data_IF_872075294805
#
_entry.id   IF_872075294805
#
_cell.length_a   1.000
_cell.length_b   1.000
_cell.length_c   1.000
_cell.angle_alpha   90.00
_cell.angle_beta   90.00
_cell.angle_gamma   90.00
#
_symmetry.space_group_name_H-M   'P 1'
#
loop_
_entity.id
_entity.type
_entity.pdbx_description
1 polymer ?
#
# COMPACT_ATOMS: atom_id res chain seq x y z
N UNK A 1 13.70 -23.64 -20.58
CA UNK A 1 13.40 -24.51 -18.61
C UNK A 1 12.74 -23.94 -18.00
N UNK A 2 11.76 -25.03 -17.27
CA UNK A 2 10.29 -24.89 -16.38
C UNK A 2 10.39 -24.99 -15.29
N UNK A 3 10.05 -23.01 -14.77
CA UNK A 3 10.61 -22.84 -13.34
C UNK A 3 8.90 -22.55 -12.72
N UNK A 4 8.83 -22.39 -11.54
CA UNK A 4 7.56 -22.29 -10.56
C UNK A 4 7.94 -20.97 -9.45
N UNK A 5 7.12 -20.20 -9.86
CA UNK A 5 7.26 -19.33 -8.52
C UNK A 5 5.88 -19.29 -7.24
N UNK A 6 5.91 -19.53 -6.02
CA UNK A 6 5.25 -19.77 -5.15
C UNK A 6 5.03 -18.78 -4.05
N UNK A 7 4.46 -17.70 -3.73
CA UNK A 7 4.15 -16.60 -2.77
C UNK A 7 3.07 -16.54 -1.38
N UNK A 8 3.41 -16.83 -0.55
CA UNK A 8 2.29 -16.55 1.02
C UNK A 8 2.83 -14.60 1.63
N UNK A 9 2.16 -14.76 2.32
CA UNK A 9 2.12 -13.42 2.80
C UNK A 9 2.85 -13.56 4.04
N UNK A 10 2.38 -14.36 4.71
CA UNK A 10 3.44 -14.80 6.04
C UNK A 10 3.35 -16.39 6.27
N UNK A 11 4.25 -16.54 6.86
CA UNK A 11 4.78 -17.98 7.53
C UNK A 11 3.73 -18.57 7.97
N UNK A 12 2.43 -18.83 8.99
CA UNK A 12 1.40 -19.16 8.90
C UNK A 12 0.92 -19.91 7.59
N UNK A 13 0.90 -18.93 6.64
CA UNK A 13 0.10 -19.60 5.50
C UNK A 13 0.63 -20.41 4.92
N UNK A 14 0.19 -21.74 4.50
CA UNK A 14 0.83 -23.11 3.43
C UNK A 14 1.01 -22.77 1.93
N UNK A 15 1.86 -23.06 1.44
CA UNK A 15 2.47 -23.03 0.16
C UNK A 15 1.72 -24.30 -1.05
N UNK A 16 1.40 -24.88 0.07
CA UNK A 16 0.74 -26.56 -0.07
C UNK A 16 -0.25 -26.52 -1.48
N UNK A 17 -0.77 -25.71 -1.88
CA UNK A 17 -2.03 -25.88 -2.76
C UNK A 17 -1.26 -24.80 -4.04
N UNK A 18 -0.52 -23.88 -4.07
CA UNK A 18 0.09 -23.90 -4.73
C UNK A 18 1.06 -24.47 -5.44
N UNK A 19 1.95 -25.12 -4.69
CA UNK A 19 2.95 -26.38 -4.77
C UNK A 19 2.37 -27.34 -5.58
N UNK A 20 1.47 -27.72 -4.72
CA UNK A 20 0.77 -29.10 -5.88
C UNK A 20 0.47 -28.44 -7.53
N UNK A 21 -0.77 -26.96 -7.57
CA UNK A 21 -0.75 -26.95 -8.77
C UNK A 21 0.45 -26.67 -9.73
N UNK A 22 1.43 -26.32 -9.54
CA UNK A 22 2.66 -25.70 -10.26
C UNK A 22 3.25 -27.28 -10.20
N UNK A 23 3.43 -28.31 -9.97
CA UNK A 23 4.16 -29.79 -9.64
C UNK A 23 2.76 -30.60 -10.75
N UNK A 24 1.67 -30.46 -10.93
CA UNK A 24 0.30 -30.82 -11.70
C UNK A 24 0.73 -30.29 -13.09
N UNK A 25 1.71 -28.65 -13.48
CA UNK A 25 2.15 -28.46 -14.86
C UNK A 25 3.61 -29.11 -14.79
N UNK A 26 4.18 -29.88 -14.65
CA UNK A 26 5.01 -30.17 -14.69
C UNK A 26 6.31 -29.94 -14.42
N UNK A 27 6.15 -28.85 -13.17
CA UNK A 27 7.36 -28.07 -12.76
C UNK A 27 7.82 -28.94 -11.45
N UNK A 28 9.34 -28.89 -11.78
CA UNK A 28 10.01 -29.81 -10.92
C UNK A 28 10.34 -28.62 -9.81
N UNK A 29 10.46 -29.70 -8.44
CA UNK A 29 10.28 -28.96 -6.90
C UNK A 29 11.74 -28.29 -6.98
N UNK A 30 12.41 -28.66 -7.27
CA UNK A 30 13.69 -28.21 -7.33
C UNK A 30 13.82 -26.51 -7.98
N UNK A 31 12.98 -26.73 -8.80
CA UNK A 31 12.88 -25.28 -10.26
C UNK A 31 12.05 -24.31 -9.53
N UNK A 32 11.14 -24.43 -7.74
CA UNK A 32 10.48 -24.23 -7.16
C UNK A 32 10.95 -22.98 -6.62
N UNK A 33 10.28 -21.96 -6.43
CA UNK A 33 10.86 -20.30 -5.82
C UNK A 33 9.68 -20.02 -5.44
N UNK A 34 10.27 -19.96 -3.73
CA UNK A 34 9.11 -20.07 -2.57
C UNK A 34 9.52 -18.59 -2.04
N UNK A 35 8.53 -17.90 -1.92
CA UNK A 35 8.75 -16.52 -1.05
C UNK A 35 7.60 -16.26 -0.36
N UNK A 36 8.32 -15.55 0.73
CA UNK A 36 7.51 -15.26 1.96
C UNK A 36 7.34 -13.61 1.78
N UNK A 37 6.46 -13.24 1.30
CA UNK A 37 6.11 -11.52 1.06
C UNK A 37 4.84 -10.96 0.91
N UNK A 38 4.49 -9.68 0.72
CA UNK A 38 3.33 -9.15 0.82
C UNK A 38 3.11 -8.95 -0.80
N UNK A 39 2.02 -9.23 -1.32
CA UNK A 39 1.51 -9.21 -3.18
C UNK A 39 1.42 -7.67 -3.46
N UNK A 40 1.46 -6.34 -2.24
CA UNK A 40 1.46 -5.31 -2.36
C UNK A 40 2.56 -4.47 -3.68
N UNK A 41 3.94 -5.42 -3.31
CA UNK A 41 5.48 -5.17 -3.91
C UNK A 41 6.05 -6.03 -3.95
N UNK A 42 6.89 -6.29 -5.12
CA UNK A 42 8.05 -6.51 -5.88
C UNK A 42 9.18 -6.00 -4.74
N UNK A 43 9.36 -5.29 -3.99
CA UNK A 43 10.25 -4.86 -3.27
C UNK A 43 10.82 -5.68 -2.40
N UNK A 44 11.86 -6.25 -2.18
CA UNK A 44 12.62 -7.23 -0.71
C UNK A 44 11.89 -8.92 -1.37
N UNK A 45 11.26 -8.78 -2.84
CA UNK A 45 11.07 -10.56 -3.11
C UNK A 45 12.31 -11.16 -3.40
N UNK A 46 13.33 -11.80 -2.88
CA UNK A 46 14.47 -11.96 -2.73
C UNK A 46 14.31 -13.88 -3.44
N UNK A 47 13.14 -14.44 -3.34
CA UNK A 47 12.99 -15.48 -4.18
C UNK A 47 12.85 -15.25 -5.72
N UNK A 48 12.19 -14.27 -6.01
CA UNK A 48 11.57 -13.77 -7.28
C UNK A 48 12.88 -13.38 -7.88
N UNK A 49 13.74 -11.90 -7.36
CA UNK A 49 14.98 -11.24 -7.97
C UNK A 49 16.00 -12.61 -7.94
N UNK A 50 16.32 -14.25 -7.52
CA UNK A 50 17.33 -15.36 -7.88
C UNK A 50 16.27 -16.05 -8.90
N UNK A 51 14.88 -16.10 -8.92
CA UNK A 51 14.39 -16.55 -10.15
C UNK A 51 14.82 -16.15 -11.37
N UNK A 52 14.58 -14.11 -11.22
CA UNK A 52 14.79 -14.01 -12.55
C UNK A 52 16.32 -13.41 -12.86
N UNK A 53 17.43 -14.33 -12.09
CA UNK A 53 19.02 -14.05 -12.18
C UNK A 53 19.43 -15.88 -12.96
N UNK A 54 18.30 -16.70 -12.77
CA UNK A 54 18.12 -18.09 -13.21
C UNK A 54 17.65 -17.91 -14.59
N UNK A 55 17.24 -17.54 -15.01
CA UNK A 55 16.17 -17.40 -16.16
C UNK A 55 16.84 -16.86 -17.35
N UNK A 56 17.00 -17.73 -18.43
CA UNK A 56 17.48 -17.09 -19.46
C UNK A 56 16.18 -17.13 -20.72
N UNK A 57 16.75 -16.59 -21.55
CA UNK A 57 15.86 -15.92 -22.95
C UNK A 57 15.04 -17.71 -23.48
N UNK A 58 13.52 -17.69 -23.66
CA UNK A 58 12.98 -18.98 -23.69
C UNK A 58 12.40 -19.86 -22.78
N UNK A 59 12.99 -19.50 -21.20
CA UNK A 59 12.34 -20.39 -20.65
C UNK A 59 10.55 -19.95 -19.70
N UNK A 60 9.98 -20.73 -18.83
CA UNK A 60 9.12 -20.29 -18.48
C UNK A 60 8.49 -20.53 -17.41
N UNK A 61 8.04 -19.08 -17.05
CA UNK A 61 7.71 -19.51 -15.51
C UNK A 61 6.22 -19.30 -15.30
N UNK A 62 5.96 -20.70 -14.38
CA UNK A 62 4.36 -20.67 -13.74
C UNK A 62 3.80 -20.16 -12.40
N UNK A 63 2.95 -19.15 -12.77
CA UNK A 63 2.77 -18.75 -11.22
C UNK A 63 1.26 -19.51 -11.39
N UNK A 64 0.64 -19.78 -9.62
CA UNK A 64 -0.41 -20.47 -9.85
C UNK A 64 -1.74 -19.89 -9.76
N UNK A 65 -1.58 -18.60 -9.87
CA UNK A 65 -2.53 -17.30 -9.90
C UNK A 65 -2.05 -15.74 -9.77
N UNK A 66 -2.50 -14.73 -10.54
CA UNK A 66 -2.15 -13.29 -10.91
C UNK A 66 -1.96 -13.20 -9.47
N UNK A 67 -3.15 -13.54 -8.52
CA UNK A 67 -3.01 -12.55 -7.08
C UNK A 67 -1.89 -13.28 -6.49
N UNK A 68 -0.85 -14.28 -6.70
CA UNK A 68 -0.03 -14.76 -6.21
C UNK A 68 1.21 -14.30 -6.87
N UNK A 69 1.17 -13.98 -7.92
CA UNK A 69 2.22 -12.90 -8.92
C UNK A 69 2.38 -11.66 -8.18
N UNK A 70 1.39 -11.03 -8.48
CA UNK A 70 0.76 -9.56 -7.39
C UNK A 70 -0.97 -9.04 -6.85
N UNK A 71 -0.64 -8.02 -6.48
CA UNK A 71 -2.21 -6.98 -6.28
C UNK A 71 -1.74 -5.95 -6.46
N UNK A 72 -0.80 -5.65 -7.28
CA UNK A 72 -0.54 -4.44 -7.55
C UNK A 72 -0.50 -4.47 -8.86
N UNK A 73 -1.56 -3.97 -9.83
CA UNK A 73 -1.73 -3.48 -11.30
C UNK A 73 -0.24 -3.31 -11.75
N UNK A 74 -0.21 -1.94 -11.28
CA UNK A 74 1.36 -1.04 -12.05
C UNK A 74 2.16 -2.09 -12.15
N UNK A 75 2.77 -2.07 -10.83
CA UNK A 75 3.89 -3.34 -10.99
C UNK A 75 3.76 -4.46 -11.39
N UNK A 76 2.64 -5.20 -11.61
CA UNK A 76 2.31 -6.22 -12.65
C UNK A 76 2.59 -6.17 -13.86
N UNK A 77 1.95 -4.93 -14.34
CA UNK A 77 2.77 -4.43 -15.88
C UNK A 77 4.14 -4.69 -16.42
N UNK A 78 4.46 -4.01 -15.12
CA UNK A 78 5.79 -3.63 -15.35
C UNK A 78 6.76 -4.70 -15.40
N UNK A 79 6.37 -5.51 -14.33
CA UNK A 79 7.11 -6.92 -14.52
C UNK A 79 6.67 -7.58 -15.47
N UNK A 80 5.80 -7.96 -15.92
CA UNK A 80 5.36 -8.82 -17.51
C UNK A 80 6.02 -7.93 -18.57
N UNK A 81 6.11 -6.88 -18.38
CA UNK A 81 7.13 -6.09 -19.46
C UNK A 81 8.31 -6.66 -18.86
N UNK A 82 9.14 -6.50 -18.16
CA UNK A 82 10.40 -7.14 -17.78
C UNK A 82 10.32 -8.36 -18.56
N UNK A 83 9.75 -9.67 -18.06
CA UNK A 83 9.63 -10.31 -18.37
C UNK A 83 9.68 -11.15 -19.77
N UNK A 84 8.76 -9.99 -20.64
CA UNK A 84 8.96 -10.22 -22.14
C UNK A 84 9.82 -9.64 -22.45
N UNK A 85 10.59 -8.14 -22.22
CA UNK A 85 12.09 -7.97 -22.53
C UNK A 85 12.86 -8.76 -22.40
N UNK A 86 12.76 -9.70 -21.21
CA UNK A 86 14.01 -10.58 -21.39
C UNK A 86 13.88 -11.96 -22.08
N UNK A 87 12.91 -12.33 -22.93
CA UNK A 87 12.30 -13.05 -23.52
C UNK A 87 11.85 -14.23 -22.44
N UNK A 88 11.42 -13.99 -21.44
CA UNK A 88 11.10 -15.08 -20.62
C UNK A 88 8.98 -15.05 -20.30
N UNK A 89 8.78 -16.39 -20.46
CA UNK A 89 7.45 -16.99 -20.76
C UNK A 89 6.62 -16.91 -18.87
N UNK A 90 5.69 -16.08 -19.04
CA UNK A 90 5.06 -16.21 -17.54
C UNK A 90 3.77 -16.91 -18.16
N UNK A 91 3.10 -17.76 -16.89
CA UNK A 91 2.31 -18.76 -17.70
C UNK A 91 1.30 -18.54 -15.92
N UNK A 92 0.13 -17.94 -16.06
CA UNK A 92 -1.05 -18.04 -14.95
C UNK A 92 -1.84 -18.95 -15.32
N UNK A 93 -1.82 -20.23 -14.06
CA UNK A 93 -2.11 -21.44 -14.21
C UNK A 93 -3.99 -21.20 -13.92
N UNK A 94 -4.40 -20.25 -12.90
CA UNK A 94 -5.51 -20.36 -12.57
C UNK A 94 -6.56 -19.53 -13.65
N UNK A 95 -5.72 -18.74 -14.08
CA UNK A 95 -6.13 -17.78 -15.43
C UNK A 95 -6.38 -18.10 -16.37
N UNK A 96 -5.83 -18.84 -16.90
CA UNK A 96 -5.54 -19.15 -18.05
C UNK A 96 -4.93 -18.90 -19.20
N UNK A 97 -4.19 -17.64 -18.46
CA UNK A 97 -3.27 -16.48 -19.35
C UNK A 97 -1.63 -17.02 -19.47
N UNK A 98 -1.06 -16.42 -20.78
CA UNK A 98 0.48 -16.38 -20.68
C UNK A 98 0.74 -15.45 -21.72
N UNK A 99 1.61 -15.37 -21.65
CA UNK A 99 2.54 -13.79 -22.02
C UNK A 99 2.81 -14.33 -23.56
N UNK A 100 2.93 -15.57 -23.72
CA UNK A 100 2.76 -15.99 -25.52
C UNK A 100 1.62 -15.61 -26.26
N UNK A 101 0.74 -15.29 -25.50
CA UNK A 101 -0.98 -14.72 -26.22
C UNK A 101 -0.60 -12.94 -26.80
N UNK A 102 -0.31 -12.73 -27.44
CA UNK A 102 0.27 -10.91 -28.05
C UNK A 102 -1.49 -10.54 -28.16
N UNK A 103 -1.24 -9.34 -27.36
CA UNK A 103 -2.78 -8.42 -27.42
C UNK A 103 -3.77 -9.24 -26.20
N UNK A 104 -4.13 -10.34 -26.01
CA UNK A 104 -5.13 -10.93 -25.26
C UNK A 104 -4.58 -10.56 -23.99
N UNK A 105 -3.42 -11.20 -23.56
CA UNK A 105 -2.95 -10.67 -22.41
C UNK A 105 -2.68 -9.09 -21.84
N UNK A 106 -2.42 -8.26 -22.11
CA UNK A 106 -2.61 -6.96 -22.43
C UNK A 106 -3.77 -6.42 -22.12
N UNK A 107 -4.54 -6.68 -23.12
CA UNK A 107 -6.16 -6.63 -23.01
C UNK A 107 -6.60 -6.97 -21.40
N UNK A 108 -6.83 -8.35 -21.03
CA UNK A 108 -6.68 -9.25 -20.00
C UNK A 108 -6.23 -7.91 -18.67
N UNK A 109 -4.97 -7.73 -18.62
CA UNK A 109 -4.40 -7.10 -17.26
C UNK A 109 -5.42 -5.44 -17.71
N UNK A 110 -5.71 -5.34 -18.85
CA UNK A 110 -5.96 -3.90 -18.65
C UNK A 110 -7.54 -3.63 -18.28
N UNK A 111 -8.52 -4.64 -18.71
CA UNK A 111 -9.76 -5.33 -17.73
C UNK A 111 -9.42 -5.19 -16.91
N UNK A 112 -8.54 -6.26 -16.09
CA UNK A 112 -8.26 -6.23 -14.53
C UNK A 112 -7.87 -5.32 -13.54
N UNK A 113 -7.01 -4.69 -14.15
CA UNK A 113 -7.08 -2.72 -14.37
C UNK A 113 -7.85 -1.75 -13.98
N UNK A 114 -8.81 -1.48 -14.79
CA UNK A 114 -9.98 -1.28 -14.84
C UNK A 114 -10.71 -1.37 -13.66
N UNK A 115 -11.38 -2.71 -13.56
CA UNK A 115 -12.08 -3.43 -12.44
C UNK A 115 -11.75 -3.07 -11.26
N UNK A 116 -10.27 -2.93 -11.30
CA UNK A 116 -9.51 -2.63 -9.69
C UNK A 116 -9.66 -0.94 -9.39
N UNK A 117 -9.44 -0.67 -10.69
CA UNK A 117 -9.78 0.86 -10.28
C UNK A 117 -11.30 1.37 -9.73
N UNK A 118 -12.41 0.65 -10.62
CA UNK A 118 -13.21 1.23 -10.57
C UNK A 118 -13.91 0.72 -9.14
N UNK A 119 -13.70 -0.80 -8.31
CA UNK A 119 -13.30 -0.70 -6.79
C UNK A 119 -12.93 -0.10 -5.95
N UNK A 120 -11.79 0.59 -6.52
CA UNK A 120 -11.39 1.42 -5.38
C UNK A 120 -11.94 3.03 -5.15
N UNK A 121 -12.63 3.11 -6.47
CA UNK A 121 -13.73 4.02 -6.46
C UNK A 121 -15.31 4.04 -5.79
N UNK A 122 -15.70 2.53 -5.99
CA UNK A 122 -16.85 2.39 -4.93
C UNK A 122 -16.19 2.59 -3.56
N UNK A 123 -14.98 1.83 -3.01
CA UNK A 123 -14.88 2.10 -1.83
C UNK A 123 -14.83 3.66 -1.11
N UNK A 124 -13.91 4.76 -2.06
CA UNK A 124 -14.02 5.85 -1.90
C UNK A 124 -15.69 6.44 -1.33
N UNK A 125 -15.98 6.07 -2.89
CA UNK A 125 -17.66 6.68 -2.49
C UNK A 125 -18.19 5.91 -1.56
N UNK A 126 -18.30 4.84 -1.17
CA UNK A 126 -18.73 4.52 -0.07
C UNK A 126 -18.52 4.74 1.60
N UNK A 127 -17.45 5.07 1.84
CA UNK A 127 -16.26 6.09 2.83
C UNK A 127 -17.15 7.47 2.71
N UNK A 128 -17.04 8.08 1.76
CA UNK A 128 -16.93 9.69 1.17
C UNK A 128 -18.83 9.39 1.67
N UNK A 129 -19.72 8.66 1.46
CA UNK A 129 -21.16 8.50 1.97
C UNK A 129 -21.52 8.20 3.34
N UNK A 130 -20.02 7.24 3.92
CA UNK A 130 -20.40 7.32 5.55
C UNK A 130 -19.66 8.16 6.30
N UNK A 131 -19.03 9.09 5.61
CA UNK A 131 -18.50 10.21 6.20
C UNK A 131 -19.81 11.51 6.18
N UNK A 132 -20.27 11.39 4.78
CA UNK A 132 -21.58 12.67 4.92
C UNK A 132 -22.67 12.35 6.00
N UNK A 133 -22.60 10.87 6.09
CA UNK A 133 -24.05 10.56 7.24
C UNK A 133 -23.50 10.75 8.38
N UNK A 134 -22.53 11.25 8.53
CA UNK A 134 -21.99 11.53 10.28
C UNK A 134 -22.70 12.99 10.96
N UNK A 135 -23.68 12.33 12.49
CA UNK A 135 -23.39 13.46 12.67
C UNK A 135 -22.70 14.79 12.92
N UNK A 136 -23.29 15.81 12.92
CA UNK A 136 -22.17 16.71 13.53
C UNK A 136 -21.60 17.40 15.28
N UNK A 137 -21.06 17.86 15.49
CA UNK A 137 -21.27 18.27 16.79
C UNK A 137 -21.17 20.12 16.76
N UNK A 138 -21.91 20.53 17.94
CA UNK A 138 -21.86 22.51 18.05
C UNK A 138 -21.13 23.15 17.46
N UNK A 139 -19.40 22.47 17.24
CA UNK A 139 -18.70 23.16 16.32
C UNK A 139 -18.43 22.24 15.06
N UNK A 140 -19.10 21.55 14.32
CA UNK A 140 -19.18 21.18 12.78
C UNK A 140 -18.58 19.86 12.59
N UNK A 141 -18.28 19.67 13.50
CA UNK A 141 -16.85 17.97 13.72
C UNK A 141 -18.11 17.08 13.78
N UNK A 142 -17.47 16.16 12.33
CA UNK A 142 -18.60 14.43 12.50
C UNK A 142 -18.38 14.12 13.77
N UNK A 143 -18.75 13.44 14.07
CA UNK A 143 -18.70 12.32 15.14
C UNK A 143 -18.94 11.25 14.66
N UNK A 144 -18.41 10.00 15.35
CA UNK A 144 -18.46 8.45 15.04
C UNK A 144 -19.57 8.00 15.79
N UNK A 145 -20.06 7.58 14.80
CA UNK A 145 -21.77 6.80 15.33
C UNK A 145 -20.93 5.38 16.38
N UNK A 146 -19.65 5.13 16.41
CA UNK A 146 -19.36 4.07 17.12
C UNK A 146 -18.87 4.50 18.66
N UNK A 147 -18.45 5.53 18.55
CA UNK A 147 -17.70 6.23 19.88
C UNK A 147 -17.96 7.25 20.17
N UNK A 148 -19.14 7.99 19.77
CA UNK A 148 -19.66 9.33 20.03
C UNK A 148 -18.61 10.41 19.93
N UNK A 149 -17.11 10.26 19.53
CA UNK A 149 -16.21 11.18 19.58
C UNK A 149 -16.08 11.80 18.07
N UNK A 150 -15.62 12.91 18.01
CA UNK A 150 -15.33 13.46 16.89
C UNK A 150 -14.37 12.61 16.41
N UNK A 151 -14.96 12.52 15.03
CA UNK A 151 -13.30 11.90 14.00
C UNK A 151 -12.24 13.19 13.46
N UNK A 152 -11.32 12.21 13.13
CA UNK A 152 -10.03 12.88 12.91
C UNK A 152 -9.03 13.39 14.26
N UNK A 153 -8.17 13.86 13.72
CA UNK A 153 -7.15 14.15 14.65
C UNK A 153 -7.45 14.79 15.90
N UNK A 154 -7.13 14.41 17.06
CA UNK A 154 -7.75 15.56 18.35
C UNK A 154 -6.90 16.85 18.21
N UNK A 155 -7.64 17.93 18.71
CA UNK A 155 -7.20 18.95 18.78
C UNK A 155 -6.40 18.99 20.02
N UNK A 156 -5.05 19.93 19.85
CA UNK A 156 -4.49 20.33 20.63
C UNK A 156 -4.39 20.95 21.78
N UNK A 157 -4.86 20.57 22.68
CA UNK A 157 -5.36 21.74 24.11
C UNK A 157 -3.70 21.85 24.94
N UNK A 158 -3.48 23.17 24.87
CA UNK A 158 -2.27 23.89 26.01
C UNK A 158 -3.10 23.18 27.14
N UNK A 159 -2.04 22.71 27.74
CA UNK A 159 -2.27 22.79 29.82
C UNK A 159 -2.37 24.58 29.92
N UNK A 160 -2.53 24.67 30.81
CA UNK A 160 -2.39 25.94 32.25
C UNK A 160 -0.89 26.38 32.27
N UNK A 161 0.18 25.74 32.28
CA UNK A 161 1.60 26.01 31.82
C UNK A 161 2.08 26.09 30.68
N UNK A 162 1.39 25.32 29.97
CA UNK A 162 1.95 25.69 28.43
C UNK A 162 0.98 27.47 27.86
N UNK A 163 0.12 27.29 28.15
CA UNK A 163 -1.05 28.76 27.86
C UNK A 163 0.55 29.66 28.49
N UNK A 164 0.60 29.84 29.63
CA UNK A 164 1.35 31.23 30.55
C UNK A 164 2.83 31.02 29.49
N UNK A 165 3.50 30.02 29.34
CA UNK A 165 4.71 30.11 28.28
C UNK A 165 4.59 30.50 27.35
N UNK A 166 3.22 30.14 26.67
CA UNK A 166 2.77 31.31 25.50
C UNK A 166 2.67 32.58 25.36
N UNK A 167 1.96 33.23 26.57
CA UNK A 167 1.94 34.45 27.12
C UNK A 167 2.55 35.30 27.25
N UNK A 168 4.14 34.58 28.03
CA UNK A 168 5.05 35.04 28.51
C UNK A 168 6.25 34.97 27.35
N UNK A 169 5.73 34.43 26.03
CA UNK A 169 6.87 34.33 25.15
C UNK A 169 5.98 35.71 24.20
N UNK A 170 4.94 35.58 23.82
CA UNK A 170 3.91 36.56 23.44
C UNK A 170 4.46 38.06 23.66
N UNK A 171 4.28 38.60 25.37
CA UNK A 171 4.40 39.39 25.69
C UNK A 171 6.02 39.56 25.87
N UNK A 172 7.01 39.27 25.31
CA UNK A 172 8.46 39.69 25.33
C UNK A 172 9.19 39.07 26.49
N UNK A 173 8.65 38.46 27.46
CA UNK A 173 9.00 38.37 28.69
C UNK A 173 10.32 36.94 28.37
N UNK A 174 9.71 36.27 27.79
CA UNK A 174 11.00 35.30 27.38
C UNK A 174 11.48 35.18 26.30
N UNK A 175 12.97 35.66 26.08
CA UNK A 175 13.21 35.71 24.91
C UNK A 175 13.92 33.90 23.99
N UNK A 176 13.18 33.26 23.59
CA UNK A 176 13.38 31.75 23.22
C UNK A 176 13.09 32.01 21.89
N UNK A 177 13.95 31.10 20.94
CA UNK A 177 13.65 30.82 19.42
C UNK A 177 12.07 29.90 19.53
N UNK A 178 11.11 30.35 18.10
CA UNK A 178 10.16 29.41 17.92
C UNK A 178 10.42 28.10 18.26
N UNK A 179 12.00 27.32 17.47
CA UNK A 179 11.96 26.14 17.51
C UNK A 179 11.82 25.26 19.01
N UNK A 180 12.59 26.71 20.27
CA UNK A 180 12.73 25.92 21.11
C UNK A 180 11.21 25.77 21.97
N UNK A 181 10.28 26.99 21.65
CA UNK A 181 9.34 27.50 22.22
C UNK A 181 8.05 26.45 21.36
N UNK A 182 8.31 25.62 20.79
CA UNK A 182 7.33 24.29 20.08
C UNK A 182 8.10 23.72 21.27
N UNK A 183 9.58 23.41 21.23
CA UNK A 183 9.65 21.94 21.87
C UNK A 183 9.31 21.74 23.29
N UNK A 184 9.46 22.96 23.75
CA UNK A 184 8.83 22.84 25.29
C UNK A 184 7.25 22.92 25.22
N UNK A 185 6.74 23.49 24.40
CA UNK A 185 5.06 23.33 24.33
C UNK A 185 4.53 21.78 23.93
N UNK A 186 5.86 20.66 23.81
CA UNK A 186 5.42 19.81 23.17
C UNK A 186 4.69 19.84 21.86
N UNK A 187 4.52 19.94 20.97
CA UNK A 187 4.09 20.77 19.60
C UNK A 187 4.78 20.55 18.39
N UNK A 188 4.29 20.16 17.27
CA UNK A 188 5.19 20.42 15.88
C UNK A 188 5.23 21.76 15.56
N UNK A 189 6.54 22.44 15.02
CA UNK A 189 6.64 23.42 14.34
C UNK A 189 5.57 24.38 13.39
N UNK A 190 5.12 23.24 12.69
CA UNK A 190 3.94 23.70 12.02
C UNK A 190 2.45 23.97 12.49
N UNK A 191 2.54 23.15 13.66
CA UNK A 191 1.15 23.65 14.56
C UNK A 191 1.82 24.68 15.27
N UNK A 192 2.90 25.30 15.99
CA UNK A 192 2.92 26.10 16.61
C UNK A 192 2.83 27.46 15.18
N UNK A 193 3.09 27.56 14.53
CA UNK A 193 2.80 28.28 13.40
C UNK A 193 1.29 28.36 12.80
N UNK A 194 0.98 27.56 12.41
CA UNK A 194 -0.55 27.37 11.56
C UNK A 194 -1.63 27.86 12.74
N UNK A 195 -1.80 27.12 14.01
CA UNK A 195 -2.65 27.31 14.78
C UNK A 195 -2.31 27.84 16.11
N UNK A 196 -1.68 28.49 16.60
CA UNK A 196 -1.27 29.17 17.58
C UNK A 196 -0.25 30.68 17.17
N UNK A 197 0.21 30.96 16.19
CA UNK A 197 0.08 32.01 16.01
C UNK A 197 -0.26 33.13 15.30
N UNK A 198 -0.89 32.43 13.82
CA UNK A 198 -1.50 32.71 12.75
C UNK A 198 -3.10 33.19 13.05
N UNK A 199 -3.74 32.82 14.11
CA UNK A 199 -5.07 32.77 14.45
C UNK A 199 -5.13 34.35 15.04
N UNK A 200 -4.43 34.94 14.96
CA UNK A 200 -4.20 36.47 15.74
C UNK A 200 -4.41 37.43 14.41
N UNK A 201 -4.56 37.28 13.29
CA UNK A 201 -4.46 38.35 12.15
C UNK A 201 -6.31 38.18 11.25
N UNK A 202 -7.16 38.49 11.91
CA UNK A 202 -8.43 38.80 11.66
C UNK A 202 -9.04 39.57 13.24
#
# INVERSE_FOLDING_TARGET
MIYGYARVSSKEQTLERQLKILKEKGVDMANIFKEFASGKSFKNRIEYERLLEKCKVGDTIYFASLDRFSRNIVETTKQLETLENRGIKAVFIAEGISTEMQGVAKLIISIFSWVAEQERELIKERQRQGYNALAKDNKGRMISSKTGKPVGRKEISLDSRQLKLLEDYKSGKINITKVELAKLLGISRSVLYKKILVNEVS
#
